data_IF_553700387006
#
_entry.id   IF_553700387006
#
_cell.length_a   1.000
_cell.length_b   1.000
_cell.length_c   1.000
_cell.angle_alpha   90.00
_cell.angle_beta   90.00
_cell.angle_gamma   90.00
#
_symmetry.space_group_name_H-M   'P 1'
#
loop_
_entity.id
_entity.type
_entity.pdbx_description
1 polymer ?
#
# COMPACT_ATOMS: atom_id res chain seq x y z
N UNK A 1 36.74 32.12 70.66
CA UNK A 1 34.85 32.75 69.79
C UNK A 1 34.94 31.78 68.51
N UNK A 2 34.24 31.21 67.99
CA UNK A 2 34.37 30.54 67.22
C UNK A 2 35.38 29.70 66.12
N UNK A 3 35.09 28.02 66.45
CA UNK A 3 34.47 26.90 66.10
C UNK A 3 34.01 26.69 64.75
N UNK A 4 34.67 26.41 63.85
CA UNK A 4 33.96 24.84 63.39
C UNK A 4 35.09 24.45 62.43
N UNK A 5 35.60 23.23 62.89
CA UNK A 5 36.67 22.23 62.01
C UNK A 5 35.74 21.29 61.31
N UNK A 6 36.15 21.37 60.02
CA UNK A 6 35.63 20.43 58.89
C UNK A 6 36.02 18.92 58.61
N UNK A 7 35.01 17.54 59.44
CA UNK A 7 34.87 16.86 59.63
C UNK A 7 34.51 16.27 58.29
N UNK A 8 35.63 15.60 57.57
CA UNK A 8 35.67 14.59 56.51
C UNK A 8 35.46 13.24 56.86
N UNK A 9 34.08 12.72 56.78
CA UNK A 9 33.09 11.50 56.93
C UNK A 9 33.68 10.57 55.83
N UNK A 10 34.07 9.62 56.47
CA UNK A 10 34.26 8.53 55.14
C UNK A 10 33.28 7.64 55.69
N UNK A 11 32.23 7.52 54.73
CA UNK A 11 30.84 6.77 55.19
C UNK A 11 31.40 5.29 54.30
N UNK A 12 30.86 4.01 55.12
CA UNK A 12 31.23 2.63 54.21
C UNK A 12 30.39 2.24 53.49
N UNK A 13 30.42 1.72 52.45
CA UNK A 13 29.51 1.37 51.36
C UNK A 13 28.88 0.46 51.83
N UNK A 14 27.48 0.76 52.15
CA UNK A 14 26.63 -0.74 52.03
C UNK A 14 25.92 -1.18 50.87
N UNK A 15 26.61 -2.55 50.50
CA UNK A 15 26.23 -3.38 48.71
C UNK A 15 24.82 -3.67 49.88
N UNK A 16 23.59 -3.01 48.82
CA UNK A 16 22.53 -3.06 48.88
C UNK A 16 22.30 -4.03 47.42
N UNK A 17 22.94 -5.45 47.48
CA UNK A 17 22.19 -6.50 46.75
C UNK A 17 20.55 -6.49 46.53
N UNK A 18 20.37 -5.75 44.75
CA UNK A 18 19.07 -5.33 45.02
C UNK A 18 18.64 -6.77 43.70
N UNK A 19 17.96 -8.23 44.36
CA UNK A 19 17.61 -8.91 44.28
C UNK A 19 16.09 -8.34 42.96
N UNK A 20 16.58 -8.73 41.99
CA UNK A 20 15.83 -8.47 41.08
C UNK A 20 14.65 -9.80 40.58
N UNK A 21 13.85 -9.79 41.72
CA UNK A 21 12.27 -10.57 41.68
C UNK A 21 12.22 -9.83 40.44
N UNK A 22 12.47 -10.90 39.14
CA UNK A 22 11.60 -10.43 38.01
C UNK A 22 10.83 -11.83 37.51
N UNK A 23 9.87 -12.13 38.09
CA UNK A 23 9.29 -12.82 37.78
C UNK A 23 8.31 -12.89 36.93
N UNK A 24 8.81 -12.93 35.25
CA UNK A 24 8.05 -12.93 34.40
C UNK A 24 7.14 -14.22 34.03
N UNK A 25 6.05 -13.85 34.12
CA UNK A 25 4.95 -14.64 33.85
C UNK A 25 5.17 -14.67 32.37
N UNK A 26 5.96 -15.75 31.79
CA UNK A 26 6.05 -16.04 30.64
C UNK A 26 4.79 -16.56 30.09
N UNK A 27 4.49 -15.56 29.16
CA UNK A 27 3.19 -15.80 28.46
C UNK A 27 2.92 -17.03 27.96
N UNK A 28 2.16 -18.12 28.49
CA UNK A 28 2.22 -19.64 27.77
C UNK A 28 2.14 -19.58 26.31
N UNK A 29 2.83 -20.47 25.66
CA UNK A 29 3.18 -20.44 24.39
C UNK A 29 1.45 -20.59 23.57
N UNK A 30 1.05 -19.89 22.83
CA UNK A 30 0.12 -19.73 22.02
C UNK A 30 -0.37 -21.18 21.38
N UNK A 31 -1.64 -21.64 21.48
CA UNK A 31 -1.71 -22.95 20.93
C UNK A 31 -1.33 -22.68 19.73
N UNK A 32 -0.76 -24.43 18.66
CA UNK A 32 -0.87 -23.94 17.46
C UNK A 32 -1.60 -23.63 16.67
N UNK A 33 -2.02 -22.76 15.49
CA UNK A 33 -2.97 -22.17 15.04
C UNK A 33 -3.15 -23.45 14.14
N UNK A 34 -4.96 -23.10 13.80
CA UNK A 34 -5.57 -24.14 13.36
C UNK A 34 -6.34 -23.23 12.13
N UNK A 35 -7.06 -24.05 11.15
CA UNK A 35 -7.92 -23.61 9.68
C UNK A 35 -7.31 -22.64 9.41
N UNK A 36 -6.08 -22.52 8.88
CA UNK A 36 -5.33 -22.14 7.73
C UNK A 36 -5.45 -22.69 6.63
N UNK A 37 -6.16 -21.72 5.81
CA UNK A 37 -6.74 -22.10 4.63
C UNK A 37 -5.71 -21.80 3.15
N UNK A 38 -5.10 -20.78 3.75
CA UNK A 38 -4.30 -20.03 2.42
C UNK A 38 -2.68 -19.82 2.95
N UNK A 39 -2.38 -19.82 4.42
CA UNK A 39 -1.23 -19.55 5.19
C UNK A 39 -1.03 -20.81 5.38
N UNK A 40 0.70 -21.30 4.64
CA UNK A 40 1.10 -22.35 5.33
C UNK A 40 0.99 -22.37 7.25
N UNK A 41 1.20 -23.63 7.96
CA UNK A 41 1.71 -24.36 8.99
C UNK A 41 2.85 -23.36 9.27
N UNK A 42 4.21 -23.11 8.34
CA UNK A 42 5.41 -22.97 8.50
C UNK A 42 5.32 -20.90 8.79
N UNK A 43 4.49 -20.58 7.83
CA UNK A 43 4.65 -19.46 7.88
C UNK A 43 4.58 -18.69 9.68
N UNK A 44 5.27 -17.05 9.82
CA UNK A 44 5.40 -16.99 11.06
C UNK A 44 3.92 -16.47 11.25
N UNK A 45 2.98 -16.91 11.61
CA UNK A 45 1.33 -16.13 11.72
C UNK A 45 0.97 -15.10 12.41
N UNK A 46 1.89 -14.97 13.55
CA UNK A 46 1.78 -13.89 14.44
C UNK A 46 2.34 -12.89 13.87
N UNK A 47 3.61 -13.14 13.10
CA UNK A 47 3.92 -11.67 12.26
C UNK A 47 2.84 -10.84 11.04
N UNK A 48 2.43 -12.17 10.36
CA UNK A 48 1.16 -11.62 9.36
C UNK A 48 0.47 -11.11 10.25
N UNK A 49 -0.06 -11.82 10.97
CA UNK A 49 -1.40 -11.15 11.63
C UNK A 49 -1.31 -9.95 12.47
N UNK A 50 0.20 -9.63 12.51
CA UNK A 50 0.67 -8.14 12.79
C UNK A 50 0.54 -7.47 11.77
N UNK A 51 0.84 -7.83 10.72
CA UNK A 51 1.08 -6.68 9.83
C UNK A 51 0.05 -6.46 9.15
N UNK A 52 -1.03 -7.20 9.29
CA UNK A 52 -2.51 -7.36 8.74
C UNK A 52 -3.50 -5.96 10.14
N UNK A 53 -3.12 -5.96 10.92
CA UNK A 53 -3.65 -5.13 11.85
C UNK A 53 -3.06 -3.69 11.84
N UNK A 54 -1.71 -3.64 11.47
CA UNK A 54 -0.80 -2.63 11.16
C UNK A 54 -1.52 -1.84 9.78
N UNK A 55 -1.75 -2.82 8.94
CA UNK A 55 -1.85 -2.23 7.51
C UNK A 55 -3.13 -1.61 7.66
N UNK A 56 -4.34 -2.34 8.36
CA UNK A 56 -5.92 -1.69 8.39
C UNK A 56 -6.31 -0.97 9.40
N UNK A 57 -5.41 -0.60 10.26
CA UNK A 57 -5.54 0.38 11.73
C UNK A 57 -6.41 -0.59 12.55
N UNK A 58 -6.47 -1.97 12.51
CA UNK A 58 -7.32 -2.91 13.50
C UNK A 58 -6.97 -3.08 14.15
N UNK A 59 -7.11 -4.17 15.30
CA UNK A 59 -7.20 -5.06 16.47
C UNK A 59 -7.84 -6.76 15.72
N UNK A 60 -7.33 -7.53 16.54
CA UNK A 60 -7.73 -9.31 16.26
C UNK A 60 -8.54 -9.25 15.96
N UNK A 61 -9.70 -8.84 17.22
CA UNK A 61 -11.21 -9.08 17.21
C UNK A 61 -11.93 -8.45 16.38
N UNK A 62 -11.40 -7.50 14.97
CA UNK A 62 -11.77 -7.05 13.53
C UNK A 62 -12.51 -8.43 13.11
N UNK A 63 -11.68 -9.05 12.91
CA UNK A 63 -11.45 -10.37 12.31
C UNK A 63 -11.64 -11.52 13.09
N UNK A 64 -11.34 -12.01 14.56
CA UNK A 64 -11.75 -13.14 14.90
C UNK A 64 -12.41 -13.11 15.75
N UNK A 65 -12.96 -14.48 15.89
CA UNK A 65 -13.61 -14.51 17.66
C UNK A 65 -12.76 -14.55 18.42
N UNK A 66 -13.38 -14.03 19.73
CA UNK A 66 -12.75 -13.53 21.51
C UNK A 66 -12.43 -15.15 21.38
N UNK A 67 -11.16 -15.51 21.71
CA UNK A 67 -10.71 -16.92 22.41
C UNK A 67 -10.90 -18.09 21.99
N UNK A 68 -11.42 -17.89 19.97
CA UNK A 68 -11.40 -19.07 19.03
C UNK A 68 -11.00 -18.12 17.81
N UNK A 69 -10.11 -18.15 17.67
CA UNK A 69 -8.93 -17.69 16.48
C UNK A 69 -9.24 -18.39 15.32
N UNK A 70 -9.73 -19.73 15.23
CA UNK A 70 -9.73 -20.13 14.43
C UNK A 70 -10.94 -20.26 13.64
N UNK A 71 -11.90 -20.10 14.60
CA UNK A 71 -13.43 -19.97 14.16
C UNK A 71 -13.80 -19.38 12.82
N UNK A 72 -14.57 -19.60 11.73
CA UNK A 72 -15.20 -18.45 11.09
C UNK A 72 -16.11 -18.15 11.34
N UNK A 73 -16.71 -17.92 12.39
CA UNK A 73 -17.90 -17.44 12.20
C UNK A 73 -18.28 -15.80 12.53
N UNK A 74 -17.10 -15.25 12.58
CA UNK A 74 -16.74 -14.06 12.00
C UNK A 74 -16.58 -13.57 10.21
N UNK A 75 -17.68 -13.22 9.57
CA UNK A 75 -17.55 -13.24 8.40
C UNK A 75 -16.02 -11.96 7.64
N UNK A 76 -15.94 -11.38 8.14
CA UNK A 76 -14.80 -10.14 8.17
C UNK A 76 -13.29 -11.52 8.13
N UNK A 77 -13.33 -12.40 8.55
CA UNK A 77 -12.33 -13.38 8.48
C UNK A 77 -12.31 -14.15 6.51
N UNK A 78 -13.19 -14.34 6.71
CA UNK A 78 -13.62 -15.06 5.26
C UNK A 78 -13.42 -13.84 3.96
N UNK A 79 -13.55 -12.17 4.29
CA UNK A 79 -13.39 -11.42 3.70
C UNK A 79 -11.66 -11.04 3.35
N UNK A 80 -10.91 -10.84 4.70
CA UNK A 80 -9.41 -11.17 4.68
C UNK A 80 -8.91 -12.09 4.36
N UNK A 81 -9.26 -13.55 3.75
CA UNK A 81 -8.85 -14.54 3.27
C UNK A 81 -8.95 -14.12 1.59
N UNK A 82 -10.44 -13.25 0.84
CA UNK A 82 -10.70 -12.57 -0.56
C UNK A 82 -9.18 -12.18 -0.25
N UNK A 83 -8.91 -10.96 0.09
CA UNK A 83 -7.82 -10.47 0.16
C UNK A 83 -6.25 -10.61 0.01
N UNK A 84 -6.10 -12.01 0.73
CA UNK A 84 -4.95 -12.26 0.56
C UNK A 84 -4.61 -13.29 -0.87
N UNK A 85 -5.56 -13.86 -1.03
CA UNK A 85 -5.88 -14.32 -2.86
C UNK A 85 -5.94 -12.93 -3.63
N UNK A 86 -6.59 -12.08 -3.41
CA UNK A 86 -6.20 -10.67 -4.30
C UNK A 86 -4.98 -9.86 -4.59
N UNK A 87 -4.17 -10.17 -3.58
CA UNK A 87 -2.88 -10.01 -3.41
C UNK A 87 -1.64 -10.62 -4.38
N UNK A 88 -2.16 -12.18 -4.00
CA UNK A 88 -1.55 -13.42 -4.67
C UNK A 88 -1.49 -13.21 -6.42
N UNK A 89 -2.37 -12.71 -6.46
CA UNK A 89 -3.45 -12.20 -8.22
C UNK A 89 -2.53 -10.97 -8.49
N UNK A 90 -2.07 -10.34 -7.68
CA UNK A 90 -1.63 -8.79 -8.14
C UNK A 90 -0.34 -9.21 -8.41
N UNK A 91 0.66 -10.31 -7.79
CA UNK A 91 2.31 -10.55 -7.72
C UNK A 91 1.93 -10.89 -9.37
N UNK A 92 1.13 -11.91 -9.45
CA UNK A 92 1.63 -12.24 -10.98
C UNK A 92 2.00 -11.35 -12.01
N UNK A 93 1.68 -10.12 -11.57
CA UNK A 93 1.56 -9.25 -12.62
C UNK A 93 2.96 -8.22 -12.41
N UNK A 94 3.91 -8.64 -11.51
CA UNK A 94 5.10 -8.36 -11.00
C UNK A 94 6.56 -9.08 -11.23
N UNK A 95 7.20 -8.69 -12.31
CA UNK A 95 8.44 -10.05 -12.20
C UNK A 95 9.44 -9.42 -10.94
N UNK A 96 9.42 -8.54 -10.56
CA UNK A 96 9.92 -8.77 -8.81
C UNK A 96 9.11 -9.08 -7.95
N UNK A 97 8.19 -9.75 -8.00
CA UNK A 97 7.67 -10.94 -7.17
C UNK A 97 8.38 -12.15 -6.88
N UNK A 98 8.70 -12.57 -5.82
CA UNK A 98 9.46 -13.66 -5.35
C UNK A 98 8.70 -14.43 -4.30
N UNK A 99 8.66 -15.56 -4.36
CA UNK A 99 7.49 -16.24 -2.74
C UNK A 99 5.71 -16.20 -3.19
N UNK A 100 5.43 -16.94 -2.17
CA UNK A 100 3.91 -16.65 -2.48
C UNK A 100 3.78 -15.72 -1.38
N UNK A 101 2.43 -14.56 -1.15
CA UNK A 101 2.24 -13.74 -0.16
C UNK A 101 1.90 -14.53 1.09
N UNK A 102 2.25 -14.57 1.87
CA UNK A 102 2.88 -13.49 3.05
C UNK A 102 4.92 -13.55 2.74
N UNK A 103 5.20 -14.81 2.18
CA UNK A 103 6.57 -14.99 2.10
C UNK A 103 7.35 -14.71 1.11
N UNK A 104 8.34 -14.17 1.38
CA UNK A 104 9.32 -13.77 0.51
C UNK A 104 8.70 -12.06 -0.34
N UNK A 105 9.67 -11.54 -1.42
CA UNK A 105 9.39 -10.10 -1.56
C UNK A 105 7.74 -9.97 -3.08
N UNK A 106 7.22 -9.07 -2.42
CA UNK A 106 6.24 -8.71 -3.27
C UNK A 106 6.36 -7.42 -3.14
N UNK A 107 5.87 -7.13 -4.77
CA UNK A 107 6.19 -5.55 -5.23
C UNK A 107 4.37 -4.67 -4.49
N UNK A 108 3.44 -5.40 -4.07
CA UNK A 108 2.55 -4.94 -3.12
C UNK A 108 1.87 -5.62 -2.63
N UNK A 109 1.20 -4.96 -0.74
CA UNK A 109 0.88 -5.48 0.29
C UNK A 109 -0.15 -4.89 0.73
N UNK A 110 -0.81 -5.15 2.18
CA UNK A 110 -1.60 -5.13 2.65
C UNK A 110 -2.05 -3.50 2.86
N UNK A 111 -0.50 -2.75 2.99
CA UNK A 111 -0.36 -1.50 3.79
C UNK A 111 0.02 -0.89 2.12
N UNK A 112 -0.06 -1.18 1.15
CA UNK A 112 0.26 -0.50 -0.27
C UNK A 112 -1.05 0.13 0.01
N UNK A 113 -2.40 -0.28 -0.41
CA UNK A 113 -3.11 -0.16 -0.34
C UNK A 113 -3.85 0.56 0.89
N UNK A 114 -4.17 0.00 2.10
CA UNK A 114 -5.11 0.31 3.42
C UNK A 114 -4.72 1.39 3.84
N UNK A 115 -3.62 1.39 4.41
CA UNK A 115 -2.84 2.55 4.96
C UNK A 115 -3.37 2.67 6.03
N UNK A 116 -3.12 2.10 7.18
CA UNK A 116 -4.14 2.17 8.32
C UNK A 116 -5.52 2.40 8.33
N UNK A 117 -6.54 2.41 7.04
CA UNK A 117 -7.68 2.19 6.94
C UNK A 117 -8.51 0.95 6.16
N UNK A 118 -9.42 -0.10 7.09
CA UNK A 118 -10.10 -0.84 6.91
C UNK A 118 -10.60 -0.44 5.24
N UNK A 119 -11.15 0.38 5.02
CA UNK A 119 -11.53 0.90 3.11
C UNK A 119 -10.53 1.55 3.12
N UNK A 120 -9.56 1.16 1.35
CA UNK A 120 -8.68 1.78 0.77
C UNK A 120 -9.27 3.69 0.11
N UNK A 121 -8.16 4.24 0.24
CA UNK A 121 -8.72 5.64 -0.25
C UNK A 121 -8.78 5.46 -1.84
N UNK A 122 -9.49 5.84 -2.75
CA UNK A 122 -9.54 5.69 -3.99
C UNK A 122 -9.36 7.16 -5.11
N UNK A 123 -9.21 8.08 -3.86
CA UNK A 123 -8.93 9.50 -4.97
C UNK A 123 -8.41 10.26 -4.07
N UNK A 124 -7.31 10.80 -5.16
CA UNK A 124 -6.14 11.82 -4.68
C UNK A 124 -6.83 13.33 -3.37
N UNK A 125 -6.88 13.41 -2.58
CA UNK A 125 -7.11 14.45 -2.26
C UNK A 125 -6.90 15.68 -2.57
N UNK A 126 -5.66 15.97 -3.30
CA UNK A 126 -5.39 17.19 -3.78
C UNK A 126 -5.22 17.13 -5.76
N UNK A 127 -5.44 17.87 -6.36
CA UNK A 127 -4.98 17.54 -7.65
C UNK A 127 -3.52 18.53 -7.84
N UNK A 128 -2.34 17.12 -8.62
CA UNK A 128 -1.16 17.95 -8.64
C UNK A 128 -1.24 18.84 -9.68
N UNK A 129 -0.27 19.74 -10.05
CA UNK A 129 -0.25 20.47 -11.22
C UNK A 129 1.32 21.45 -10.69
N UNK A 130 2.77 20.46 -11.44
CA UNK A 130 3.80 21.45 -11.34
C UNK A 130 4.08 22.45 -11.95
N UNK A 131 4.20 23.91 -11.38
CA UNK A 131 4.29 24.67 -12.02
C UNK A 131 5.42 24.98 -12.57
N UNK A 132 6.34 24.14 -12.57
CA UNK A 132 7.42 24.40 -13.37
C UNK A 132 7.89 23.43 -14.77
N UNK A 133 6.31 23.07 -14.94
CA UNK A 133 6.34 21.87 -16.11
C UNK A 133 4.87 21.95 -16.81
N UNK A 134 3.83 22.68 -16.09
CA UNK A 134 3.12 23.71 -16.99
C UNK A 134 3.55 24.60 -17.91
N UNK A 135 3.22 23.53 -19.27
CA UNK A 135 3.55 24.62 -20.31
C UNK A 135 2.37 25.67 -19.75
N UNK A 136 3.11 27.19 -20.10
CA UNK A 136 2.59 28.13 -19.26
C UNK A 136 1.24 28.31 -20.19
N UNK A 137 0.78 27.32 -20.85
CA UNK A 137 -0.63 27.41 -21.76
C UNK A 137 -1.35 26.65 -20.51
N UNK A 138 -2.83 27.70 -20.84
CA UNK A 138 -3.90 26.93 -20.69
C UNK A 138 -3.73 25.39 -20.28
N UNK A 139 -4.67 24.58 -19.80
CA UNK A 139 -5.29 23.65 -19.69
C UNK A 139 -5.61 23.05 -21.07
N UNK A 140 -5.11 21.97 -21.95
CA UNK A 140 -5.50 21.49 -23.00
C UNK A 140 -6.70 21.80 -23.63
N UNK A 141 -7.54 22.46 -24.30
CA UNK A 141 -9.23 22.19 -24.68
C UNK A 141 -9.42 20.82 -24.06
N UNK A 142 -10.75 20.56 -24.14
CA UNK A 142 -11.34 19.15 -24.27
C UNK A 142 -11.39 18.74 -25.81
N UNK A 143 -10.79 17.72 -25.99
CA UNK A 143 -10.48 17.13 -27.46
C UNK A 143 -10.74 15.83 -27.13
N UNK A 144 -11.41 15.00 -27.75
CA UNK A 144 -11.70 13.48 -27.90
C UNK A 144 -10.45 13.29 -28.14
N UNK A 145 -9.93 11.80 -27.22
CA UNK A 145 -9.13 10.91 -26.67
C UNK A 145 -8.67 10.30 -27.96
N UNK A 146 -7.35 10.60 -28.45
CA UNK A 146 -6.79 9.64 -29.50
C UNK A 146 -6.08 8.78 -29.14
N UNK A 147 -5.71 7.58 -30.06
CA UNK A 147 -5.16 6.64 -29.36
C UNK A 147 -5.32 6.27 -28.27
N UNK A 148 -6.56 5.60 -27.62
CA UNK A 148 -7.58 5.19 -26.75
C UNK A 148 -7.07 3.90 -26.19
N UNK A 149 -6.68 3.61 -27.10
CA UNK A 149 -6.53 1.67 -27.35
C UNK A 149 -7.65 1.14 -26.18
N UNK A 150 -7.16 0.71 -24.79
CA UNK A 150 -7.45 -0.04 -23.85
C UNK A 150 -9.07 0.81 -23.40
N UNK A 151 -9.12 2.22 -23.41
CA UNK A 151 -10.10 2.99 -23.08
C UNK A 151 -11.07 3.24 -23.86
N UNK A 152 -12.47 2.99 -23.30
CA UNK A 152 -13.58 3.47 -24.47
C UNK A 152 -13.55 4.56 -24.73
N UNK A 153 -14.14 5.00 -26.39
CA UNK A 153 -14.15 5.81 -27.40
C UNK A 153 -14.87 7.64 -26.81
N UNK A 154 -15.61 6.98 -25.90
CA UNK A 154 -15.86 8.02 -24.96
C UNK A 154 -15.52 8.57 -23.61
N UNK A 155 -14.48 8.00 -23.53
CA UNK A 155 -13.75 8.05 -22.13
C UNK A 155 -12.70 10.05 -22.22
N UNK A 156 -13.16 10.32 -21.13
CA UNK A 156 -12.72 11.71 -20.82
C UNK A 156 -11.51 12.09 -20.35
N UNK A 157 -10.66 12.09 -21.59
CA UNK A 157 -9.10 12.02 -21.40
C UNK A 157 -8.48 13.56 -20.92
N UNK A 158 -8.55 14.67 -21.16
CA UNK A 158 -8.12 15.95 -21.37
C UNK A 158 -9.34 16.93 -20.16
N UNK A 159 -8.16 17.89 -19.30
CA UNK A 159 -9.38 18.87 -18.50
C UNK A 159 -8.79 18.54 -16.73
N UNK A 160 -9.32 19.36 -16.24
CA UNK A 160 -9.03 19.04 -14.70
C UNK A 160 -9.62 17.51 -14.04
N UNK A 161 -10.88 17.55 -14.34
CA UNK A 161 -11.63 16.12 -14.06
C UNK A 161 -11.66 15.32 -15.19
N UNK A 162 -10.11 14.65 -15.88
CA UNK A 162 -10.29 13.96 -16.89
C UNK A 162 -9.41 12.88 -16.31
N UNK A 163 -9.60 11.69 -17.01
CA UNK A 163 -8.80 10.37 -16.96
C UNK A 163 -7.39 10.63 -16.40
N UNK A 164 -6.83 11.46 -17.17
CA UNK A 164 -5.05 11.92 -17.44
C UNK A 164 -4.83 12.85 -16.04
N UNK A 165 -5.86 13.37 -15.46
CA UNK A 165 -6.11 14.30 -14.42
C UNK A 165 -5.79 12.97 -13.05
N UNK A 166 -6.49 11.81 -13.17
CA UNK A 166 -6.46 11.10 -12.21
C UNK A 166 -5.11 10.70 -12.20
N UNK A 167 -4.88 10.11 -13.24
CA UNK A 167 -3.11 9.15 -13.44
C UNK A 167 -2.32 10.29 -13.08
N UNK A 168 -2.13 11.76 -13.02
CA UNK A 168 -1.51 12.84 -12.97
C UNK A 168 -1.06 12.81 -11.03
N UNK A 169 -2.64 13.38 -10.70
CA UNK A 169 -2.98 13.32 -9.46
C UNK A 169 -2.39 12.31 -8.30
N UNK A 170 -2.69 10.81 -9.14
CA UNK A 170 -2.22 9.79 -8.59
C UNK A 170 -0.72 9.19 -8.24
N UNK A 171 -0.03 9.62 -9.66
CA UNK A 171 1.51 9.52 -9.46
C UNK A 171 2.13 10.88 -9.41
N UNK A 172 1.52 12.15 -9.13
CA UNK A 172 2.18 13.34 -8.56
C UNK A 172 3.40 13.76 -9.70
N UNK A 173 2.53 12.99 -11.13
CA UNK A 173 3.78 13.51 -11.88
C UNK A 173 2.97 14.12 -13.41
N UNK A 174 4.08 15.14 -13.94
CA UNK A 174 3.36 15.45 -15.47
C UNK A 174 2.95 14.48 -16.24
N UNK A 175 2.02 15.35 -17.38
CA UNK A 175 1.86 14.86 -18.87
C UNK A 175 3.17 13.86 -19.38
N UNK A 176 3.82 15.13 -19.08
CA UNK A 176 5.25 14.44 -19.68
C UNK A 176 6.17 13.75 -19.54
N UNK A 177 5.39 13.27 -18.59
CA UNK A 177 6.03 11.65 -17.83
C UNK A 177 5.72 10.80 -18.63
N UNK A 178 4.36 10.93 -19.21
CA UNK A 178 4.44 9.32 -19.85
C UNK A 178 4.40 10.09 -21.84
N UNK A 179 3.87 11.39 -21.80
CA UNK A 179 3.93 12.01 -23.35
C UNK A 179 4.86 12.99 -23.12
N UNK A 180 5.99 12.00 -24.62
CA UNK A 180 6.91 12.99 -24.32
C UNK A 180 6.63 14.53 -25.14
N UNK A 181 7.80 15.46 -24.47
CA UNK A 181 7.32 16.72 -24.79
C UNK A 181 7.42 17.21 -25.77
N UNK A 182 6.98 17.70 -26.68
CA UNK A 182 6.83 18.31 -28.33
C UNK A 182 6.80 17.36 -29.18
N UNK A 183 6.12 16.29 -28.85
CA UNK A 183 5.40 15.11 -29.95
C UNK A 183 4.17 15.05 -29.88
N UNK A 184 3.11 14.69 -30.54
CA UNK A 184 1.87 14.31 -30.39
C UNK A 184 1.40 13.37 -29.30
N UNK A 185 0.80 13.25 -28.18
CA UNK A 185 0.61 12.47 -27.05
C UNK A 185 0.14 11.33 -27.87
N UNK A 186 -0.81 11.10 -28.59
CA UNK A 186 -0.82 9.87 -29.06
C UNK A 186 0.05 8.74 -29.86
N UNK A 187 1.13 9.54 -29.86
CA UNK A 187 2.40 8.45 -30.25
C UNK A 187 2.94 7.93 -29.10
N UNK A 188 3.35 6.17 -29.39
CA UNK A 188 3.76 5.30 -28.34
C UNK A 188 4.98 5.14 -28.09
N UNK A 189 5.99 6.41 -28.08
CA UNK A 189 7.51 6.46 -27.90
C UNK A 189 7.56 6.23 -26.80
N UNK A 190 7.03 7.09 -25.60
CA UNK A 190 7.42 6.51 -23.76
C UNK A 190 7.41 4.84 -23.78
N UNK A 191 7.79 4.31 -23.03
CA UNK A 191 7.84 3.48 -22.68
C UNK A 191 6.35 3.30 -21.44
N UNK A 192 6.49 4.15 -20.56
CA UNK A 192 6.22 4.77 -19.53
C UNK A 192 4.24 4.41 -20.37
N UNK A 193 3.79 4.77 -21.21
CA UNK A 193 2.54 4.85 -21.94
C UNK A 193 2.32 2.81 -21.93
N UNK A 194 2.70 2.04 -21.97
CA UNK A 194 2.48 1.07 -21.80
C UNK A 194 2.49 0.24 -20.90
N UNK A 195 3.89 0.73 -19.68
CA UNK A 195 3.44 0.44 -18.33
C UNK A 195 2.16 0.64 -17.93
N UNK A 196 2.16 2.22 -17.67
CA UNK A 196 0.60 2.93 -17.68
C UNK A 196 -0.58 1.28 -18.06
N UNK A 197 -0.30 1.35 -19.54
CA UNK A 197 -1.89 0.82 -20.12
C UNK A 197 -1.72 -0.74 -19.21
N UNK A 198 -0.33 -1.70 -18.86
CA UNK A 198 -0.69 -2.79 -18.10
C UNK A 198 -1.37 -2.45 -16.69
N UNK A 199 -0.73 -1.26 -15.97
CA UNK A 199 -1.43 -1.12 -14.85
C UNK A 199 -2.92 -0.64 -15.03
N UNK A 200 -3.90 -0.21 -16.18
CA UNK A 200 -5.12 -0.12 -16.52
C UNK A 200 -5.89 -1.54 -15.97
N UNK A 201 -5.10 -2.52 -17.05
CA UNK A 201 -5.66 -3.82 -16.91
C UNK A 201 -5.36 -4.58 -15.98
N UNK A 202 -4.47 -4.62 -14.79
CA UNK A 202 -4.46 -4.53 -13.40
C UNK A 202 -5.41 -4.60 -12.51
N UNK A 203 -5.75 -2.57 -12.67
CA UNK A 203 -6.96 -2.25 -11.79
C UNK A 203 -8.15 -2.84 -12.40
N UNK A 204 -8.66 -3.18 -13.80
CA UNK A 204 -9.65 -3.34 -13.87
C UNK A 204 -9.58 -5.01 -13.47
N UNK A 205 -8.39 -6.26 -13.72
CA UNK A 205 -8.59 -7.13 -12.82
C UNK A 205 -9.12 -7.72 -11.69
N UNK A 206 -8.45 -6.53 -10.77
CA UNK A 206 -8.75 -6.37 -9.39
C UNK A 206 -10.22 -6.15 -9.42
N UNK A 207 -10.49 -4.98 -9.87
CA UNK A 207 -11.96 -4.12 -10.00
C UNK A 207 -13.03 -5.43 -9.77
N UNK A 208 -13.23 -6.69 -10.59
CA UNK A 208 -13.75 -7.44 -11.51
C UNK A 208 -13.97 -8.52 -9.95
N UNK A 209 -12.92 -8.36 -9.29
CA UNK A 209 -13.02 -9.39 -7.84
C UNK A 209 -14.23 -9.10 -7.04
N UNK A 210 -14.31 -7.49 -6.64
CA UNK A 210 -15.79 -6.81 -6.33
C UNK A 210 -17.13 -6.87 -6.95
N UNK A 211 -17.92 -7.18 -6.11
CA UNK A 211 -19.47 -7.40 -6.62
C UNK A 211 -20.08 -6.25 -6.79
N UNK A 212 -20.61 -5.40 -8.08
CA UNK A 212 -21.33 -4.33 -8.51
C UNK A 212 -20.67 -3.15 -8.38
N UNK A 213 -19.06 -3.90 -9.20
CA UNK A 213 -17.92 -2.82 -9.91
C UNK A 213 -18.26 -2.40 -10.89
N UNK A 214 -18.04 -1.24 -11.51
CA UNK A 214 -17.78 -1.23 -13.35
C UNK A 214 -16.33 -1.23 -13.53
N UNK A 215 -16.29 -1.49 -15.14
CA UNK A 215 -14.98 -1.87 -15.51
C UNK A 215 -14.10 -0.19 -15.93
N UNK A 216 -13.32 -0.05 -14.92
CA UNK A 216 -12.07 0.89 -14.83
C UNK A 216 -11.97 1.32 -16.27
N UNK A 217 -12.43 2.62 -16.86
CA UNK A 217 -12.62 3.47 -15.88
C UNK A 217 -14.06 4.45 -15.19
N UNK A 218 -15.11 3.30 -16.08
CA UNK A 218 -16.52 3.39 -15.69
C UNK A 218 -16.95 2.61 -14.96
N UNK A 219 -17.94 3.17 -14.17
CA UNK A 219 -18.44 2.94 -12.80
C UNK A 219 -18.13 2.90 -11.59
N UNK A 220 -17.98 2.41 -10.38
CA UNK A 220 -17.97 2.07 -9.19
C UNK A 220 -16.64 1.38 -9.30
N UNK A 221 -15.38 2.42 -8.82
CA UNK A 221 -14.65 1.56 -8.71
C UNK A 221 -14.21 1.27 -7.20
N UNK A 222 -13.60 0.15 -6.75
CA UNK A 222 -13.22 -0.03 -5.32
C UNK A 222 -11.42 0.76 -5.41
N UNK A 223 -10.64 -0.10 -6.46
CA UNK A 223 -9.63 0.38 -6.12
C UNK A 223 -9.11 0.62 -7.39
N UNK A 224 -8.45 1.91 -7.76
CA UNK A 224 -7.95 3.25 -8.41
C UNK A 224 -6.70 3.47 -8.77
N UNK A 225 -5.96 4.47 -9.00
CA UNK A 225 -4.62 3.93 -9.27
C UNK A 225 -3.92 5.58 -7.79
N UNK A 226 -4.57 5.86 -7.46
CA UNK A 226 -5.05 6.49 -6.09
C UNK A 226 -4.25 5.57 -4.50
N UNK A 227 -5.06 4.57 -4.98
CA UNK A 227 -5.09 3.24 -4.14
C UNK A 227 -3.77 2.78 -3.79
N UNK A 228 -3.12 2.97 -4.41
CA UNK A 228 -1.70 2.16 -4.41
C UNK A 228 -0.07 3.33 -4.40
N UNK A 229 -0.80 3.93 -5.85
CA UNK A 229 0.54 4.63 -6.02
C UNK A 229 0.78 6.14 -4.66
N UNK A 230 -0.15 7.14 -4.33
CA UNK A 230 -0.70 7.34 -3.21
C UNK A 230 0.41 9.05 -3.37
N UNK A 231 0.62 9.11 -4.42
CA UNK A 231 1.54 10.24 -5.33
C UNK A 231 3.21 10.09 -5.35
N UNK A 232 3.42 8.78 -5.62
CA UNK A 232 4.03 8.26 -5.65
C UNK A 232 4.46 7.41 -7.08
N UNK A 233 4.95 7.21 -8.42
CA UNK A 233 5.48 6.86 -9.60
C UNK A 233 5.76 5.15 -9.08
N UNK A 234 5.86 4.86 -8.17
CA UNK A 234 5.87 3.31 -7.49
C UNK A 234 5.51 3.00 -5.94
N UNK A 235 4.46 2.49 -6.27
CA UNK A 235 3.63 2.47 -5.20
C UNK A 235 5.01 1.78 -3.81
N UNK A 236 4.74 2.07 -1.96
CA UNK A 236 5.11 1.71 -1.35
C UNK A 236 4.56 0.83 -0.37
N UNK A 237 5.14 -0.12 -0.22
CA UNK A 237 4.77 -1.45 0.51
C UNK A 237 6.07 -1.77 1.54
N UNK A 238 5.97 -2.73 2.70
CA UNK A 238 6.86 -3.34 2.87
C UNK A 238 8.40 -3.84 2.87
N UNK A 239 8.08 -4.59 1.17
CA UNK A 239 8.81 -4.80 0.28
C UNK A 239 10.02 -4.18 -0.03
N UNK A 240 9.48 -3.26 -0.72
CA UNK A 240 9.96 -2.38 -1.91
C UNK A 240 10.65 -1.00 -1.16
N UNK A 241 10.72 -0.93 0.13
CA UNK A 241 10.78 0.22 0.79
C UNK A 241 11.84 1.21 0.03
N UNK A 242 12.42 0.87 -0.49
CA UNK A 242 13.91 1.89 -1.10
C UNK A 242 13.99 1.37 -2.51
N UNK A 243 12.99 2.08 -3.83
CA UNK A 243 12.83 1.53 -5.12
C UNK A 243 13.44 2.64 -5.56
N UNK A 244 14.78 2.32 -6.53
CA UNK A 244 15.52 3.19 -7.10
C UNK A 244 15.05 3.86 -8.49
N UNK A 245 14.65 4.97 -8.95
CA UNK A 245 14.60 5.04 -10.46
C UNK A 245 14.94 4.33 -11.37
N UNK A 246 14.38 4.10 -12.17
CA UNK A 246 14.89 3.21 -13.61
C UNK A 246 16.07 3.34 -14.31
N UNK A 247 17.11 2.99 -14.18
CA UNK A 247 18.49 3.38 -15.02
C UNK A 247 17.86 3.92 -16.42
N UNK A 248 18.10 5.01 -17.12
CA UNK A 248 18.34 5.47 -18.14
C UNK A 248 18.67 3.91 -19.29
N UNK A 249 17.84 4.07 -20.20
CA UNK A 249 18.24 3.28 -21.49
C UNK A 249 19.07 4.25 -22.39
#
# INVERSE_FOLDING_TARGET
MQLLIIILLLLPGSLFAQERGGGGRGAAPLPPPKNLKLLDPKTEIRFVMQSFNEALGVQCTHCHMQGDFASDENPKKEVARKMISMVRLIDTSFPSSAGVFPDGYHEVDCSTCHRGNVKPETVAPSKFYNRGNSLGNPPPAQVPGVSLKLLPVETHVHGADSLMGEFRDALRVDCNYCHGGGKPQEWDLNPRKDIARKMIMLVRQINAQFPGTGVFPVGEQKVTCWTCHRGDPHPVSLGNKAYPPPQPK
#
